data_IF_953757481849
#
_entry.id   IF_953757481849
#
_cell.length_a   1.000
_cell.length_b   1.000
_cell.length_c   1.000
_cell.angle_alpha   90.00
_cell.angle_beta   90.00
_cell.angle_gamma   90.00
#
_symmetry.space_group_name_H-M   'P 1'
#
loop_
_entity.id
_entity.type
_entity.pdbx_description
1 polymer ?
#
# COMPACT_ATOMS: atom_id res chain seq x y z
N UNK A 1 -7.75 4.65 22.48
CA UNK A 1 -7.86 3.90 21.22
C UNK A 1 -7.84 4.55 19.72
N UNK A 2 -8.00 4.58 18.45
CA UNK A 2 -7.87 4.89 17.29
C UNK A 2 -9.09 4.36 17.43
N UNK A 3 -9.88 5.59 16.46
CA UNK A 3 -11.62 5.43 16.20
C UNK A 3 -11.91 5.11 15.34
N UNK A 4 -13.21 4.37 14.88
CA UNK A 4 -13.78 3.66 13.74
C UNK A 4 -13.61 4.30 12.31
N UNK A 5 -13.90 5.90 12.52
CA UNK A 5 -13.65 6.33 11.17
C UNK A 5 -12.53 6.44 11.14
N UNK A 6 -11.32 6.60 11.78
CA UNK A 6 -9.89 6.29 11.46
C UNK A 6 -9.52 5.21 11.07
N UNK A 7 -10.01 3.71 11.48
CA UNK A 7 -9.71 2.46 10.97
C UNK A 7 -10.53 2.46 9.51
N UNK A 8 -11.46 2.71 9.25
CA UNK A 8 -12.15 2.76 7.76
C UNK A 8 -10.74 3.94 6.83
N UNK A 9 -10.46 4.91 7.38
CA UNK A 9 -9.03 5.64 6.33
C UNK A 9 -8.26 4.49 6.19
N UNK A 10 -7.91 4.32 6.83
CA UNK A 10 -6.74 3.50 6.92
C UNK A 10 -6.74 2.33 5.95
N UNK A 11 -7.81 1.67 6.06
CA UNK A 11 -8.32 -0.07 5.76
C UNK A 11 -9.05 0.06 4.49
N UNK A 12 -9.89 1.22 4.45
CA UNK A 12 -10.38 1.03 2.66
C UNK A 12 -9.58 1.72 1.85
N UNK A 13 -9.09 0.49 0.76
CA UNK A 13 -8.10 1.34 -0.36
C UNK A 13 -8.80 2.66 -1.07
N UNK A 14 -9.95 2.89 -0.70
CA UNK A 14 -10.09 3.59 -2.11
C UNK A 14 -10.32 5.15 -1.31
N UNK A 15 -10.64 5.14 0.58
CA UNK A 15 -10.70 6.12 1.04
C UNK A 15 -9.06 6.79 1.35
N UNK A 16 -8.49 5.69 1.67
CA UNK A 16 -6.69 5.56 1.67
C UNK A 16 -6.10 6.35 0.53
N UNK A 17 -6.70 6.26 -0.47
CA UNK A 17 -5.73 6.49 -1.98
C UNK A 17 -6.53 8.01 -2.24
N UNK A 18 -7.62 8.12 -1.47
CA UNK A 18 -8.69 9.61 -1.81
C UNK A 18 -7.56 10.77 -0.58
N UNK A 19 -7.39 10.05 0.13
CA UNK A 19 -6.83 10.84 1.58
C UNK A 19 -5.37 11.16 1.22
N UNK A 20 -4.33 9.85 0.42
CA UNK A 20 -2.93 10.40 -0.04
C UNK A 20 -2.95 11.61 -1.38
N UNK A 21 -3.99 11.39 -2.01
CA UNK A 21 -3.97 12.12 -3.57
C UNK A 21 -4.00 13.82 -2.87
N UNK A 22 -5.26 13.61 -1.75
CA UNK A 22 -5.76 15.51 -0.88
C UNK A 22 -4.10 15.78 0.04
N UNK A 23 -3.28 14.96 -0.31
CA UNK A 23 -2.22 14.84 0.72
C UNK A 23 -0.59 15.21 -0.15
N UNK A 24 -0.96 15.24 -1.49
CA UNK A 24 -0.12 15.27 -2.63
C UNK A 24 1.13 13.97 -2.28
N UNK A 25 0.74 13.09 -1.29
CA UNK A 25 1.43 11.86 -1.41
C UNK A 25 1.24 10.65 -2.81
N UNK A 26 2.49 10.25 -3.18
CA UNK A 26 3.00 9.82 -4.42
C UNK A 26 2.10 8.24 -3.90
N UNK A 27 1.60 7.49 -4.68
CA UNK A 27 1.18 6.14 -4.68
C UNK A 27 1.10 5.63 -5.63
N UNK A 28 1.43 3.73 -6.10
CA UNK A 28 1.16 3.38 -7.19
C UNK A 28 0.15 3.73 -8.08
N UNK A 29 -0.02 4.06 -9.70
CA UNK A 29 -1.01 4.27 -9.89
C UNK A 29 -2.02 2.83 -10.20
N UNK A 30 -3.28 2.98 -9.97
CA UNK A 30 -4.46 1.93 -9.65
C UNK A 30 -5.91 2.43 -10.05
N UNK A 31 -6.98 1.60 -10.40
CA UNK A 31 -8.21 1.69 -10.56
C UNK A 31 -8.62 1.21 -9.92
N UNK A 32 -10.02 0.75 -9.81
CA UNK A 32 -10.75 -0.26 -9.32
C UNK A 32 -11.71 -0.68 -10.49
N UNK A 33 -11.92 -1.81 -10.67
CA UNK A 33 -12.56 -2.66 -11.50
C UNK A 33 -13.60 -3.56 -10.65
N UNK A 34 -14.59 -3.66 -11.44
CA UNK A 34 -16.19 -4.62 -10.76
C UNK A 34 -16.35 -5.82 -12.22
N UNK A 35 -15.73 -5.76 -13.10
CA UNK A 35 -15.73 -6.82 -13.99
C UNK A 35 -14.36 -7.29 -14.59
N UNK A 36 -14.10 -7.90 -15.07
CA UNK A 36 -13.11 -8.41 -15.96
C UNK A 36 -12.68 -7.32 -16.71
N UNK A 37 -14.08 -7.10 -17.91
CA UNK A 37 -13.18 -6.30 -19.13
C UNK A 37 -12.77 -4.95 -18.26
N UNK A 38 -13.23 -4.14 -17.59
CA UNK A 38 -12.89 -2.99 -16.89
C UNK A 38 -11.34 -3.29 -16.52
N UNK A 39 -11.17 -4.35 -15.76
CA UNK A 39 -9.73 -4.88 -15.45
C UNK A 39 -8.78 -5.02 -16.41
N UNK A 40 -9.03 -5.06 -17.62
CA UNK A 40 -8.46 -5.24 -18.65
C UNK A 40 -8.25 -3.82 -19.22
N UNK A 41 -9.04 -2.74 -19.18
CA UNK A 41 -9.19 -1.67 -19.67
C UNK A 41 -8.16 -0.74 -18.97
N UNK A 42 -7.91 -1.02 -17.67
CA UNK A 42 -6.82 -0.70 -16.51
C UNK A 42 -5.92 -1.15 -16.56
N UNK A 43 -5.92 -2.14 -17.14
CA UNK A 43 -3.93 -2.85 -17.18
C UNK A 43 -3.44 -2.29 -18.37
N UNK A 44 -4.52 -2.16 -19.87
CA UNK A 44 -4.03 -1.55 -20.61
C UNK A 44 -3.79 -0.22 -20.24
N UNK A 45 -3.99 0.50 -19.78
CA UNK A 45 -3.45 1.84 -19.51
C UNK A 45 -2.31 1.69 -18.73
N UNK A 46 -2.35 0.87 -18.00
CA UNK A 46 -0.97 0.64 -16.49
C UNK A 46 0.07 0.36 -17.16
N UNK A 47 -0.04 -0.51 -17.83
CA UNK A 47 1.29 -1.65 -18.82
C UNK A 47 1.11 -2.94 -17.75
N UNK A 48 1.51 -4.01 -18.36
CA UNK A 48 1.93 -5.25 -17.41
C UNK A 48 3.39 -5.58 -17.28
N UNK A 49 3.35 -6.11 -15.94
CA UNK A 49 2.72 -6.38 -14.90
C UNK A 49 1.62 -5.13 -14.00
N UNK A 50 0.96 -6.17 -13.98
CA UNK A 50 -0.71 -5.70 -12.74
C UNK A 50 -0.39 -5.99 -11.68
N UNK A 51 -1.14 -5.86 -10.18
CA UNK A 51 -1.17 -6.87 -9.12
C UNK A 51 -2.74 -6.49 -9.18
N UNK A 52 -3.20 -7.41 -9.25
CA UNK A 52 -4.97 -7.45 -8.82
C UNK A 52 -4.59 -8.06 -7.12
N UNK A 53 -5.87 -6.47 -6.51
CA UNK A 53 -6.00 -6.81 -5.11
C UNK A 53 -7.52 -6.77 -4.77
N UNK A 54 -8.42 -8.13 -4.65
CA UNK A 54 -9.31 -7.92 -4.08
C UNK A 54 -10.02 -7.53 -2.80
N UNK A 55 -11.33 -6.32 -3.17
CA UNK A 55 -11.54 -5.94 -1.74
C UNK A 55 -12.18 -6.41 -1.09
N UNK A 56 -11.76 -6.38 0.12
CA UNK A 56 -12.33 -7.12 2.14
C UNK A 56 -12.24 -8.44 1.61
N UNK A 57 -11.50 -8.86 1.13
CA UNK A 57 -11.40 -10.45 1.33
C UNK A 57 -9.99 -10.94 2.74
N UNK A 58 -9.94 -11.70 3.47
CA UNK A 58 -9.12 -12.47 4.32
C UNK A 58 -7.94 -12.89 3.32
N UNK A 59 -6.67 -12.87 4.21
CA UNK A 59 -5.26 -12.95 3.81
C UNK A 59 -4.88 -12.52 2.45
N UNK A 60 -5.64 -11.78 2.01
CA UNK A 60 -5.21 -11.45 0.32
C UNK A 60 -5.75 -12.54 -0.50
N UNK A 61 -6.85 -13.40 -0.36
CA UNK A 61 -6.80 -14.31 -0.85
C UNK A 61 -7.53 -13.51 -2.56
N UNK A 62 -7.26 -14.39 -3.72
CA UNK A 62 -7.84 -14.12 -5.20
C UNK A 62 -6.81 -12.61 -5.57
N UNK A 63 -6.35 -12.58 -5.06
CA UNK A 63 -5.15 -11.54 -6.07
C UNK A 63 -3.69 -12.14 -5.88
N UNK A 64 -2.68 -11.29 -6.89
CA UNK A 64 -1.40 -11.21 -7.18
C UNK A 64 -1.38 -10.44 -8.38
N UNK A 65 -0.23 -10.91 -8.79
CA UNK A 65 0.95 -10.30 -9.78
C UNK A 65 0.38 -10.88 -10.99
N UNK A 66 -0.10 -10.22 -12.20
CA UNK A 66 -0.19 -10.99 -13.55
C UNK A 66 0.82 -9.91 -14.55
N UNK A 67 1.14 -10.78 -15.49
CA UNK A 67 2.27 -10.55 -16.26
C UNK A 67 1.64 -10.10 -17.58
N UNK A 68 -0.02 -10.74 -18.42
CA UNK A 68 -0.83 -10.88 -19.33
C UNK A 68 -1.98 -10.90 -19.21
N UNK A 69 -2.85 -10.86 -20.43
CA UNK A 69 -4.20 -10.59 -20.47
C UNK A 69 -4.98 -11.90 -19.69
N UNK A 70 -4.37 -12.91 -20.34
CA UNK A 70 -4.79 -14.58 -20.19
C UNK A 70 -4.66 -14.68 -18.51
N UNK A 71 -3.38 -13.98 -17.91
CA UNK A 71 -3.58 -14.53 -16.40
C UNK A 71 -4.57 -13.63 -15.83
N UNK A 72 -4.62 -12.29 -16.59
CA UNK A 72 -5.62 -10.96 -15.85
C UNK A 72 -7.13 -11.96 -15.64
N UNK A 73 -7.60 -12.74 -16.48
CA UNK A 73 -8.61 -12.62 -16.27
C UNK A 73 -9.48 -13.90 -15.61
N UNK A 74 -8.15 -15.03 -15.48
CA UNK A 74 -8.05 -16.11 -14.36
C UNK A 74 -8.08 -15.29 -13.45
N UNK A 75 -7.23 -14.67 -12.91
CA UNK A 75 -7.09 -13.69 -11.63
C UNK A 75 -8.05 -13.15 -10.98
N UNK A 76 -8.46 -12.29 -11.78
CA UNK A 76 -9.85 -11.08 -11.42
C UNK A 76 -11.01 -11.80 -11.20
N UNK A 77 -11.59 -12.55 -12.22
CA UNK A 77 -12.53 -13.95 -11.91
C UNK A 77 -12.54 -14.59 -11.16
N UNK A 78 -11.34 -14.77 -10.24
CA UNK A 78 -11.53 -15.25 -8.55
C UNK A 78 -11.49 -14.22 -7.87
N UNK A 79 -10.78 -13.24 -8.11
CA UNK A 79 -10.76 -12.07 -7.44
C UNK A 79 -11.90 -11.97 -6.46
N UNK A 80 -12.91 -11.14 -8.13
CA UNK A 80 -14.13 -10.75 -7.92
C UNK A 80 -14.91 -11.36 -7.41
N UNK A 81 -15.24 -12.66 -7.16
CA UNK A 81 -15.87 -13.68 -6.28
C UNK A 81 -15.38 -13.84 -4.83
N UNK A 82 -14.18 -13.52 -4.77
CA UNK A 82 -13.49 -13.69 -3.22
C UNK A 82 -13.67 -12.48 -2.69
N UNK A 83 -14.29 -11.28 -3.14
CA UNK A 83 -14.37 -10.06 -2.78
C UNK A 83 -15.59 -10.17 -2.30
N UNK A 84 -16.26 -9.29 -1.01
CA UNK A 84 -17.54 -9.63 -0.58
C UNK A 84 -18.54 -8.19 -1.02
N UNK A 85 -17.43 -7.37 -0.99
CA UNK A 85 -18.36 -6.41 -2.95
C UNK A 85 -18.19 -6.69 -4.13
N UNK A 86 -17.93 -7.90 -4.62
CA UNK A 86 -17.13 -7.75 -5.97
C UNK A 86 -16.56 -6.75 -6.62
N UNK A 87 -15.07 -6.71 -6.20
CA UNK A 87 -14.48 -5.53 -6.11
C UNK A 87 -12.97 -5.77 -6.48
N UNK A 88 -12.26 -5.00 -7.32
CA UNK A 88 -10.49 -5.79 -7.08
C UNK A 88 -9.92 -4.31 -8.00
N UNK A 89 -9.14 -4.35 -6.90
CA UNK A 89 -8.23 -3.11 -7.38
C UNK A 89 -7.20 -3.64 -8.55
N UNK A 90 -7.16 -2.66 -9.45
CA UNK A 90 -5.76 -3.38 -10.48
C UNK A 90 -4.84 -1.92 -9.99
N UNK A 91 -3.56 -2.52 -10.12
CA UNK A 91 -2.70 -0.92 -9.53
C UNK A 91 -0.82 -1.94 -10.61
N UNK A 92 -0.46 -0.94 -10.82
CA UNK A 92 0.85 -1.01 -11.43
C UNK A 92 1.53 -1.74 -10.22
N UNK A 93 2.87 -2.51 -11.05
CA UNK A 93 3.48 -3.34 -10.33
C UNK A 93 4.75 -1.91 -9.67
N UNK A 94 5.24 -2.40 -8.56
CA UNK A 94 6.36 -1.68 -8.15
C UNK A 94 7.46 -2.90 -7.73
N UNK A 95 7.12 -4.05 -8.42
CA UNK A 95 7.94 -5.04 -8.24
C UNK A 95 9.57 -5.00 -8.05
N UNK A 96 10.47 -4.92 -7.59
CA UNK A 96 12.10 -4.83 -7.49
C UNK A 96 12.12 -3.36 -6.72
N UNK A 97 11.45 -2.24 -6.33
CA UNK A 97 11.70 -1.30 -6.22
C UNK A 97 12.07 -1.50 -4.39
N UNK A 98 13.01 -0.86 -4.10
CA UNK A 98 13.39 -1.22 -2.05
C UNK A 98 12.22 -0.72 -1.28
N UNK A 99 11.86 -1.38 -0.80
CA UNK A 99 11.05 -1.39 0.58
C UNK A 99 11.31 -0.64 2.02
N UNK A 100 10.81 0.51 2.39
CA UNK A 100 10.97 1.21 3.38
C UNK A 100 10.01 1.56 4.38
N UNK A 101 10.72 0.95 5.71
CA UNK A 101 9.70 1.10 6.32
C UNK A 101 9.48 2.56 7.69
N UNK A 102 8.71 3.25 8.50
CA UNK A 102 8.84 4.14 9.72
C UNK A 102 8.10 3.28 10.61
N UNK A 103 8.28 2.80 11.73
CA UNK A 103 7.62 2.74 12.79
C UNK A 103 7.14 4.19 13.43
N UNK A 104 5.90 4.75 13.12
CA UNK A 104 5.18 6.15 14.07
C UNK A 104 4.61 5.99 14.89
N UNK A 105 4.70 6.52 16.51
CA UNK A 105 3.50 7.03 17.35
C UNK A 105 3.00 7.92 17.44
N UNK A 106 1.91 7.90 17.50
CA UNK A 106 0.88 8.74 17.63
C UNK A 106 0.16 9.36 18.96
N UNK A 107 0.34 9.69 20.07
CA UNK A 107 -0.06 9.99 21.62
C UNK A 107 -1.90 10.95 20.85
N UNK A 108 -3.12 11.03 21.42
CA UNK A 108 -4.00 12.10 22.09
C UNK A 108 -4.35 13.33 21.97
N UNK A 109 -2.70 13.91 21.90
CA UNK A 109 -2.46 15.31 21.68
C UNK A 109 -1.98 15.39 20.34
N UNK A 110 -1.66 14.97 19.48
CA UNK A 110 -1.44 14.38 18.28
C UNK A 110 0.56 14.79 18.13
N UNK A 111 1.03 14.52 19.76
CA UNK A 111 2.39 14.33 19.32
C UNK A 111 2.78 13.41 18.63
N UNK A 112 3.86 13.11 17.41
CA UNK A 112 4.34 11.94 17.03
C UNK A 112 5.84 11.83 17.12
N UNK A 113 6.34 10.61 17.49
CA UNK A 113 7.62 10.26 17.39
C UNK A 113 8.02 8.89 15.99
N UNK A 114 8.90 8.89 15.82
CA UNK A 114 9.21 7.69 15.08
C UNK A 114 10.34 7.33 15.51
N UNK A 115 9.62 5.98 16.23
CA UNK A 115 10.49 4.86 16.29
C UNK A 115 11.57 4.07 16.25
N UNK A 116 11.35 3.30 15.08
CA UNK A 116 12.56 3.39 14.12
C UNK A 116 12.42 3.45 12.13
N UNK A 117 13.13 3.58 11.63
CA UNK A 117 13.71 3.98 10.36
C UNK A 117 14.06 2.00 9.73
N UNK A 118 12.98 1.79 8.94
CA UNK A 118 13.69 0.05 8.88
C UNK A 118 13.83 0.14 7.26
N UNK A 119 15.36 -0.39 6.42
CA UNK A 119 15.60 -1.04 5.48
C UNK A 119 15.05 -2.42 5.35
N UNK A 120 14.28 -2.79 3.90
CA UNK A 120 14.29 -4.03 3.86
C UNK A 120 15.42 -4.70 2.52
N UNK A 121 16.02 -5.56 2.83
CA UNK A 121 17.30 -6.00 2.35
C UNK A 121 16.64 -6.93 1.37
N UNK A 122 15.27 -7.37 1.25
CA UNK A 122 14.80 -7.63 -0.13
C UNK A 122 13.70 -6.82 -0.60
N UNK A 123 13.60 -6.90 -1.68
CA UNK A 123 12.52 -5.58 -2.33
C UNK A 123 11.59 -5.97 -2.63
N UNK A 124 10.20 -4.54 -2.94
CA UNK A 124 9.03 -5.39 -2.74
C UNK A 124 8.75 -6.29 -3.63
N UNK A 125 7.85 -6.99 -3.39
CA UNK A 125 7.67 -8.48 -3.74
C UNK A 125 7.95 -9.58 -2.43
N UNK A 126 8.69 -9.48 -1.44
CA UNK A 126 8.88 -10.16 -0.85
C UNK A 126 7.86 -10.11 0.37
N UNK A 127 7.64 -11.17 0.83
CA UNK A 127 6.61 -10.77 2.41
C UNK A 127 7.43 -10.26 3.13
N UNK A 128 7.26 -8.89 3.86
CA UNK A 128 7.91 -8.72 4.79
C UNK A 128 8.05 -9.45 5.98
N UNK A 129 7.36 -10.30 6.67
CA UNK A 129 7.75 -11.24 7.69
C UNK A 129 8.68 -12.23 7.51
N UNK A 130 8.99 -12.42 5.91
CA UNK A 130 9.96 -13.33 5.71
C UNK A 130 11.75 -12.77 5.11
N UNK A 131 11.38 -11.35 5.27
CA UNK A 131 12.33 -10.46 4.62
C UNK A 131 13.44 -9.87 5.79
N UNK A 132 14.31 -10.04 5.20
CA UNK A 132 15.70 -9.70 6.42
C UNK A 132 15.27 -7.66 6.14
N UNK A 133 15.75 -7.41 7.38
CA UNK A 133 15.69 -5.80 7.46
C UNK A 133 16.48 -5.33 8.38
N UNK A 134 17.00 -4.09 8.01
CA UNK A 134 17.87 -3.50 8.82
C UNK A 134 17.33 -2.31 9.48
N UNK A 135 17.63 -2.00 10.78
CA UNK A 135 16.88 -0.74 11.76
C UNK A 135 18.16 -0.47 12.56
N UNK A 136 18.55 1.06 12.31
CA UNK A 136 18.59 1.84 11.22
C UNK A 136 18.79 1.74 10.22
N UNK A 137 18.08 2.57 9.00
CA UNK A 137 18.21 2.53 7.68
C UNK A 137 20.00 2.52 7.17
N UNK A 138 20.63 1.84 6.22
CA UNK A 138 22.62 2.20 6.48
C UNK A 138 22.53 2.70 4.96
N UNK A 139 21.63 2.39 3.73
CA UNK A 139 21.92 2.44 2.81
C UNK A 139 21.21 4.19 2.30
N UNK A 140 19.79 4.13 2.68
CA UNK A 140 19.09 5.80 2.47
C UNK A 140 19.83 6.41 3.21
N UNK A 141 20.13 7.75 1.95
CA UNK A 141 20.46 9.23 2.71
C UNK A 141 19.23 9.93 3.98
N UNK A 142 20.00 10.42 4.51
CA UNK A 142 19.85 11.23 5.94
C UNK A 142 18.07 12.30 4.93
N UNK A 143 18.31 12.68 3.81
CA UNK A 143 17.69 13.64 3.14
C UNK A 143 16.18 12.89 2.73
N UNK A 144 16.39 11.89 2.20
CA UNK A 144 15.42 10.75 1.81
C UNK A 144 14.39 10.60 3.29
N UNK A 145 15.38 10.12 4.63
CA UNK A 145 14.28 9.20 5.71
C UNK A 145 14.25 10.36 6.02
N UNK A 146 14.53 11.91 6.16
CA UNK A 146 13.59 12.89 6.47
C UNK A 146 12.66 13.07 6.05
N UNK A 147 12.46 13.23 4.66
CA UNK A 147 11.22 13.36 3.31
C UNK A 147 10.40 12.34 3.58
N UNK A 148 10.70 11.27 4.12
CA UNK A 148 9.77 9.76 4.23
C UNK A 148 8.77 10.23 5.49
N UNK A 149 9.77 10.77 6.80
CA UNK A 149 9.37 10.90 8.12
C UNK A 149 8.25 12.31 7.94
N UNK A 150 8.71 13.27 7.27
CA UNK A 150 7.83 14.35 6.87
C UNK A 150 6.38 13.65 6.18
N UNK A 151 6.38 12.96 5.47
CA UNK A 151 5.22 12.73 4.66
C UNK A 151 4.58 11.57 5.59
N UNK A 152 5.34 10.38 6.45
CA UNK A 152 4.29 9.98 7.01
C UNK A 152 3.71 10.66 8.25
N UNK A 153 4.27 11.61 8.70
CA UNK A 153 3.80 12.37 9.75
C UNK A 153 2.47 12.72 9.26
N UNK A 154 2.41 13.32 7.68
CA UNK A 154 1.38 13.96 7.55
C UNK A 154 0.21 13.04 7.25
N UNK A 155 0.46 11.84 7.31
CA UNK A 155 -0.29 10.64 6.59
C UNK A 155 -0.95 10.12 7.62
N UNK A 156 -0.11 9.68 9.24
CA UNK A 156 -0.89 9.30 10.17
C UNK A 156 -1.89 10.45 11.09
N UNK A 157 -1.65 11.59 10.92
CA UNK A 157 -2.14 12.95 11.34
C UNK A 157 -3.70 12.72 10.24
N UNK A 158 -3.48 12.82 9.48
CA UNK A 158 -4.82 12.73 7.94
C UNK A 158 -5.66 11.38 8.68
N UNK A 159 -4.68 10.46 8.44
CA UNK A 159 -5.68 9.40 8.98
C UNK A 159 -6.42 9.17 10.69
N UNK A 160 -5.96 10.10 11.64
CA UNK A 160 -6.21 10.09 12.80
C UNK A 160 -5.54 8.97 13.75
N UNK A 161 -4.70 8.25 13.40
CA UNK A 161 -4.05 7.14 14.12
C UNK A 161 -3.38 7.68 15.66
N UNK A 162 -4.08 6.90 16.68
CA UNK A 162 -3.68 6.66 17.85
C UNK A 162 -3.00 5.57 18.70
N UNK A 163 -1.99 5.77 18.80
CA UNK A 163 -0.90 4.69 18.73
C UNK A 163 0.17 4.47 18.15
N UNK A 164 0.53 3.10 17.86
CA UNK A 164 1.72 2.48 16.89
C UNK A 164 0.96 2.77 15.44
N UNK A 165 1.69 3.08 14.47
CA UNK A 165 1.46 2.27 12.86
C UNK A 165 2.65 2.32 12.42
N UNK A 166 2.75 1.60 11.31
CA UNK A 166 3.79 1.51 10.33
C UNK A 166 3.73 1.54 9.02
N UNK A 167 4.87 2.67 8.19
CA UNK A 167 4.35 3.40 7.26
C UNK A 167 4.94 2.52 6.18
N UNK A 168 4.60 1.90 5.10
CA UNK A 168 5.65 1.41 4.18
C UNK A 168 5.48 2.07 3.44
N UNK A 169 6.90 2.42 2.16
CA UNK A 169 7.38 3.11 1.13
C UNK A 169 7.88 2.31 0.26
N UNK A 170 7.76 2.82 -1.16
CA UNK A 170 8.27 2.02 -2.13
C UNK A 170 9.40 3.00 -2.74
N UNK A 171 10.87 3.00 -2.56
CA UNK A 171 11.71 3.89 -3.31
C UNK A 171 12.39 2.90 -4.39
N UNK A 172 12.41 3.71 -5.87
CA UNK A 172 12.60 3.60 -7.34
C UNK A 172 14.44 3.50 -7.36
#
# INVERSE_FOLDING_TARGET
GVQVDAIERGEDRIEFKNTMNALGVEMARSDVAYSVDEALAIADKLGYPVVLRPAYTMGGAGGGLVYNKEELKTVCARGLQASIVGQVLVEESILGWEELELEVVRDAKGNMITVCFIENIDPVGVHTGDSFCSAPMLTISEEVQKRLQEKSYKIVEAIQVIGGTNVQWAHD
#
